data_IF_866851211248
#
_entry.id   IF_866851211248
#
_cell.length_a   1.000
_cell.length_b   1.000
_cell.length_c   1.000
_cell.angle_alpha   90.00
_cell.angle_beta   90.00
_cell.angle_gamma   90.00
#
_symmetry.space_group_name_H-M   'P 1'
#
loop_
_entity.id
_entity.type
_entity.pdbx_description
1 polymer ?
#
# COMPACT_ATOMS: atom_id res chain seq x y z
N UNK A 1 -21.61 -12.08 17.74
CA UNK A 1 -21.13 -13.25 17.65
C UNK A 1 -21.64 -14.37 16.72
N UNK A 2 -22.55 -14.89 17.33
CA UNK A 2 -23.01 -15.82 15.62
C UNK A 2 -23.75 -15.14 14.33
N UNK A 3 -24.26 -14.01 14.92
CA UNK A 3 -24.25 -13.14 13.29
C UNK A 3 -23.49 -12.85 12.53
N UNK A 4 -22.15 -12.18 13.34
CA UNK A 4 -20.77 -12.08 12.68
C UNK A 4 -19.97 -13.28 12.27
N UNK A 5 -20.34 -14.52 12.80
CA UNK A 5 -19.62 -15.58 12.02
C UNK A 5 -20.66 -15.73 10.46
N UNK A 6 -21.82 -15.79 10.54
CA UNK A 6 -22.54 -15.65 9.43
C UNK A 6 -22.04 -14.39 8.51
N UNK A 7 -21.58 -13.83 8.76
CA UNK A 7 -21.27 -12.65 7.99
C UNK A 7 -19.79 -12.85 7.44
N UNK A 8 -19.37 -13.23 8.68
CA UNK A 8 -17.71 -13.77 7.64
C UNK A 8 -18.24 -14.89 6.67
N UNK A 9 -18.57 -16.07 7.07
CA UNK A 9 -18.92 -17.08 5.78
C UNK A 9 -19.79 -16.61 4.86
N UNK A 10 -20.27 -16.00 4.92
CA UNK A 10 -20.99 -15.00 3.49
C UNK A 10 -19.82 -14.44 2.59
N UNK A 11 -18.81 -13.59 3.53
CA UNK A 11 -17.24 -12.44 2.91
C UNK A 11 -16.39 -13.91 2.09
N UNK A 12 -16.40 -14.90 3.10
CA UNK A 12 -15.61 -15.86 2.41
C UNK A 12 -16.06 -16.69 1.33
N UNK A 13 -17.41 -16.76 1.06
CA UNK A 13 -18.38 -17.39 -0.27
C UNK A 13 -17.98 -16.59 -1.01
N UNK A 14 -17.73 -15.33 -0.93
CA UNK A 14 -17.80 -14.37 -2.35
C UNK A 14 -16.45 -14.69 -2.76
N UNK A 15 -15.18 -15.33 -2.53
CA UNK A 15 -13.85 -14.98 -3.02
C UNK A 15 -14.31 -16.33 -3.90
N UNK A 16 -15.28 -17.02 -4.80
CA UNK A 16 -15.62 -17.46 -5.91
C UNK A 16 -15.97 -16.32 -6.93
N UNK A 17 -16.07 -15.25 -6.36
CA UNK A 17 -16.69 -14.23 -8.06
C UNK A 17 -15.04 -13.84 -8.38
N UNK A 18 -13.95 -13.60 -7.76
CA UNK A 18 -12.87 -13.32 -8.24
C UNK A 18 -12.36 -14.47 -9.67
N UNK A 19 -13.05 -15.66 -9.23
CA UNK A 19 -12.97 -16.47 -10.68
C UNK A 19 -13.89 -16.35 -12.07
N UNK A 20 -14.61 -14.86 -11.57
CA UNK A 20 -15.17 -14.56 -12.78
C UNK A 20 -15.71 -13.24 -13.13
N UNK A 21 -14.40 -12.22 -13.84
CA UNK A 21 -14.39 -11.21 -13.49
C UNK A 21 -15.78 -10.57 -14.50
N UNK A 22 -15.98 -11.07 -15.71
CA UNK A 22 -17.15 -10.31 -16.43
C UNK A 22 -18.59 -10.41 -15.61
N UNK A 23 -18.33 -10.86 -14.50
CA UNK A 23 -19.77 -10.51 -13.72
C UNK A 23 -19.45 -9.30 -12.26
N UNK A 24 -18.51 -8.63 -12.54
CA UNK A 24 -18.21 -7.54 -11.32
C UNK A 24 -18.93 -6.73 -11.70
N UNK A 25 -19.54 -6.19 -12.60
CA UNK A 25 -20.61 -5.31 -13.02
C UNK A 25 -21.82 -5.25 -12.08
N UNK A 26 -22.44 -7.38 -11.57
CA UNK A 26 -23.21 -6.72 -10.79
C UNK A 26 -23.18 -6.80 -9.46
N UNK A 27 -21.46 -6.75 -8.70
CA UNK A 27 -21.61 -6.39 -7.98
C UNK A 27 -21.43 -4.76 -7.03
N UNK A 28 -21.03 -3.72 -8.39
CA UNK A 28 -21.11 -2.41 -8.18
C UNK A 28 -23.20 -2.18 -8.43
N UNK A 29 -23.73 -2.62 -9.42
CA UNK A 29 -24.87 -2.20 -9.81
C UNK A 29 -26.02 -3.01 -8.34
N UNK A 30 -25.30 -4.14 -7.43
CA UNK A 30 -26.37 -4.48 -6.38
C UNK A 30 -25.87 -4.10 -5.15
N UNK A 31 -24.92 -2.49 -5.59
CA UNK A 31 -24.34 -2.18 -4.41
C UNK A 31 -23.55 -2.82 -3.45
N UNK A 32 -22.91 -4.19 -3.94
CA UNK A 32 -22.18 -4.53 -3.06
C UNK A 32 -20.75 -4.17 -2.57
N UNK A 33 -19.88 -3.27 -3.44
CA UNK A 33 -18.82 -2.69 -3.26
C UNK A 33 -19.40 -1.32 -2.34
N UNK A 34 -20.12 -0.98 -2.43
CA UNK A 34 -20.50 0.00 -1.26
C UNK A 34 -20.56 -0.71 0.00
N UNK A 35 -21.25 -1.72 0.17
CA UNK A 35 -21.45 -2.64 1.54
C UNK A 35 -19.77 -2.72 1.31
N UNK A 36 -18.92 -3.79 0.97
CA UNK A 36 -17.92 -4.33 1.29
C UNK A 36 -17.17 -3.12 2.10
N UNK A 37 -16.60 -1.95 1.62
CA UNK A 37 -16.68 -0.75 1.64
C UNK A 37 -16.65 0.16 3.43
N UNK A 38 -18.07 -0.28 3.01
CA UNK A 38 -18.31 -0.11 4.92
C UNK A 38 -17.96 -1.01 5.92
N UNK A 39 -18.03 -1.96 5.46
CA UNK A 39 -17.22 -3.34 6.59
C UNK A 39 -16.19 -3.01 6.51
N UNK A 40 -15.19 -2.25 5.94
CA UNK A 40 -13.59 -2.13 6.51
C UNK A 40 -13.31 -0.98 7.53
N UNK A 41 -14.59 -0.44 7.94
CA UNK A 41 -14.91 0.37 9.61
C UNK A 41 -15.22 -0.56 10.77
N UNK A 42 -15.56 -2.03 10.26
CA UNK A 42 -16.51 -2.79 11.35
C UNK A 42 -15.33 -2.93 12.63
N UNK A 43 -16.30 -2.74 13.97
CA UNK A 43 -15.73 -2.62 14.96
C UNK A 43 -14.65 -4.12 15.10
N UNK A 44 -15.38 -5.39 14.95
CA UNK A 44 -13.93 -6.57 15.01
C UNK A 44 -13.43 -6.32 13.31
N UNK A 45 -12.25 -6.41 13.95
CA UNK A 45 -11.00 -6.30 13.01
C UNK A 45 -11.02 -7.48 12.04
N UNK A 46 -11.60 -8.85 12.55
CA UNK A 46 -12.06 -10.15 11.65
C UNK A 46 -12.47 -10.01 10.73
N UNK A 47 -13.52 -9.37 10.76
CA UNK A 47 -14.50 -9.23 9.51
C UNK A 47 -14.22 -7.94 8.46
N UNK A 48 -12.96 -7.01 9.23
CA UNK A 48 -12.27 -6.25 7.78
C UNK A 48 -11.52 -6.82 7.44
N UNK A 49 -10.93 -7.64 7.91
CA UNK A 49 -9.74 -8.63 7.39
C UNK A 49 -10.21 -9.41 6.32
N UNK A 50 -10.92 -10.25 6.55
CA UNK A 50 -11.96 -10.78 5.95
C UNK A 50 -12.51 -9.87 4.30
N UNK A 51 -12.81 -8.65 4.53
CA UNK A 51 -13.07 -8.04 3.19
C UNK A 51 -11.98 -7.62 2.73
N UNK A 52 -10.60 -7.82 3.26
CA UNK A 52 -9.62 -6.74 2.84
C UNK A 52 -8.77 -8.48 2.11
N UNK A 53 -8.74 -9.26 2.20
CA UNK A 53 -8.59 -10.56 1.89
C UNK A 53 -9.71 -11.07 1.07
N UNK A 54 -10.63 -10.64 0.46
CA UNK A 54 -12.06 -11.20 -0.38
C UNK A 54 -11.32 -9.73 -1.83
N UNK A 55 -11.28 -8.18 -1.11
CA UNK A 55 -10.63 -7.31 -2.14
C UNK A 55 -9.34 -7.55 -2.79
N UNK A 56 -8.34 -7.84 -2.19
CA UNK A 56 -6.98 -8.93 -2.76
C UNK A 56 -7.25 -9.41 -3.94
N UNK A 57 -8.42 -10.88 -3.54
CA UNK A 57 -8.29 -11.95 -4.72
C UNK A 57 -8.91 -10.91 -5.64
N UNK A 58 -10.21 -10.29 -5.69
CA UNK A 58 -11.24 -9.39 -6.51
C UNK A 58 -10.30 -8.54 -7.40
N UNK A 59 -8.89 -7.98 -7.01
CA UNK A 59 -7.96 -7.05 -7.51
C UNK A 59 -6.88 -7.49 -8.24
N UNK A 60 -6.53 -8.93 -7.91
CA UNK A 60 -5.84 -9.36 -8.48
C UNK A 60 -5.31 -9.40 -9.99
N UNK A 61 -3.88 -9.05 -10.66
CA UNK A 61 -3.58 -8.11 -11.72
C UNK A 61 -3.80 -9.35 -12.56
N UNK A 62 -3.91 -10.98 -12.31
CA UNK A 62 -4.07 -11.91 -13.21
C UNK A 62 -5.36 -12.12 -13.46
N UNK A 63 -6.31 -12.08 -12.94
CA UNK A 63 -8.04 -11.81 -12.26
C UNK A 63 -8.28 -10.50 -13.15
N UNK A 64 -7.54 -9.68 -13.20
CA UNK A 64 -8.28 -7.97 -13.95
C UNK A 64 -7.89 -8.06 -15.27
N UNK A 65 -7.22 -9.05 -15.37
CA UNK A 65 -6.61 -8.95 -17.43
C UNK A 65 -7.64 -10.08 -17.74
N UNK A 66 -8.05 -10.90 -17.58
CA UNK A 66 -8.88 -12.09 -17.94
C UNK A 66 -10.89 -11.17 -18.18
N UNK A 67 -10.86 -9.81 -17.73
CA UNK A 67 -12.00 -9.52 -17.91
C UNK A 67 -11.72 -7.69 -17.85
N UNK A 68 -11.26 -7.02 -18.65
CA UNK A 68 -11.09 -5.34 -18.60
C UNK A 68 -12.32 -4.53 -18.57
N UNK A 69 -13.56 -5.12 -19.31
CA UNK A 69 -14.51 -4.10 -18.87
C UNK A 69 -15.15 -4.84 -17.16
N UNK A 70 -15.21 -5.71 -17.36
CA UNK A 70 -15.05 -5.87 -15.92
C UNK A 70 -14.39 -5.16 -14.51
N UNK A 71 -13.00 -5.70 -14.36
CA UNK A 71 -11.88 -4.56 -13.84
C UNK A 71 -12.01 -3.40 -14.07
N UNK A 72 -12.53 -2.41 -15.41
CA UNK A 72 -13.19 -0.86 -14.92
C UNK A 72 -13.81 -0.80 -14.14
N UNK A 73 -15.39 -1.85 -14.29
CA UNK A 73 -16.17 -1.14 -13.94
C UNK A 73 -16.10 -1.06 -11.72
N UNK A 74 -15.66 -2.53 -11.73
CA UNK A 74 -15.14 -2.60 -10.56
C UNK A 74 -14.14 -1.51 -9.85
N UNK A 75 -12.69 -1.33 -10.19
CA UNK A 75 -11.98 -0.35 -9.96
C UNK A 75 -12.31 0.55 -9.76
N UNK A 76 -13.60 1.64 -10.84
CA UNK A 76 -14.07 3.19 -10.82
C UNK A 76 -14.80 2.87 -9.53
N UNK A 77 -15.69 2.20 -8.98
CA UNK A 77 -16.48 1.96 -7.84
C UNK A 77 -15.55 1.93 -6.77
N UNK A 78 -14.72 0.99 -6.72
CA UNK A 78 -13.75 1.41 -5.44
C UNK A 78 -12.97 2.69 -5.48
N UNK A 79 -12.78 3.47 -6.42
CA UNK A 79 -12.41 4.82 -6.45
C UNK A 79 -13.34 5.78 -6.19
N UNK A 80 -14.10 5.33 -6.56
CA UNK A 80 -15.63 6.53 -6.04
C UNK A 80 -15.98 6.70 -4.50
N UNK A 81 -15.69 5.16 -4.01
CA UNK A 81 -15.86 5.11 -2.96
C UNK A 81 -14.43 4.96 -1.78
N UNK A 82 -13.57 5.82 -2.15
CA UNK A 82 -12.62 6.16 -1.69
C UNK A 82 -12.11 4.80 -0.47
N UNK A 83 -11.83 4.01 -1.89
CA UNK A 83 -10.96 2.66 -0.76
C UNK A 83 -9.68 2.49 0.00
N UNK A 84 -8.71 3.72 -1.12
CA UNK A 84 -7.44 3.73 -0.19
C UNK A 84 -7.26 4.51 1.13
N UNK A 85 -8.67 5.76 1.06
CA UNK A 85 -8.37 5.92 2.57
C UNK A 85 -9.47 4.96 3.55
N UNK A 86 -10.19 4.18 3.41
CA UNK A 86 -10.89 3.88 3.83
C UNK A 86 -9.35 2.49 4.41
N UNK A 87 -9.47 1.75 3.52
CA UNK A 87 -7.94 0.51 3.79
C UNK A 87 -6.87 1.27 4.66
N UNK A 88 -6.49 2.30 4.48
CA UNK A 88 -5.33 3.31 5.08
C UNK A 88 -6.03 3.64 6.99
N UNK A 89 -7.26 3.90 7.14
CA UNK A 89 -7.96 3.66 8.07
C UNK A 89 -8.08 2.47 8.88
N UNK A 90 -8.11 0.92 8.60
CA UNK A 90 -8.35 0.12 8.57
C UNK A 90 -7.21 -0.50 8.91
N UNK A 91 -5.82 0.29 8.41
CA UNK A 91 -4.59 -0.53 9.13
C UNK A 91 -4.76 0.23 10.12
N UNK A 92 -4.84 1.73 10.44
CA UNK A 92 -4.65 2.06 12.11
C UNK A 92 -5.02 1.37 13.03
N UNK A 93 -5.59 0.82 12.75
CA UNK A 93 -6.20 0.19 14.21
C UNK A 93 -6.28 -1.75 14.07
N UNK A 94 -4.98 -2.47 13.15
CA UNK A 94 -4.48 -3.55 13.46
C UNK A 94 -3.35 -3.54 14.16
N UNK A 95 -2.66 -4.76 14.98
CA UNK A 95 -1.91 -4.70 15.71
C UNK A 95 -1.08 -5.98 15.08
N UNK A 96 0.29 -5.38 14.34
CA UNK A 96 1.14 -6.80 13.78
C UNK A 96 1.36 -7.85 14.74
N UNK A 97 1.49 -7.71 15.95
CA UNK A 97 2.27 -8.88 16.93
C UNK A 97 0.58 -10.13 16.80
N UNK A 98 -0.22 -9.60 15.96
CA UNK A 98 -1.08 -10.92 15.75
C UNK A 98 -1.24 -11.28 14.59
N UNK A 99 -0.55 -12.78 14.14
CA UNK A 99 -0.31 -13.21 12.74
C UNK A 99 -1.60 -12.65 11.24
N UNK A 100 -2.59 -12.67 11.79
CA UNK A 100 -3.73 -12.45 10.90
C UNK A 100 -4.02 -11.14 10.70
N UNK A 101 -3.60 -9.97 11.59
CA UNK A 101 -3.71 -8.54 11.35
C UNK A 101 -2.58 -7.91 10.41
N UNK A 102 -1.23 -8.86 10.79
CA UNK A 102 -0.58 -8.19 10.21
C UNK A 102 -0.36 -8.72 8.40
N UNK A 103 -1.01 -10.33 8.74
CA UNK A 103 -1.16 -10.69 6.75
C UNK A 103 -2.66 -9.69 6.14
N UNK A 104 -3.62 -9.15 6.84
CA UNK A 104 -4.31 -8.06 6.74
C UNK A 104 -3.76 -6.67 6.38
N UNK A 105 -2.40 -6.50 6.60
CA UNK A 105 -1.67 -5.40 6.37
C UNK A 105 -1.22 -5.80 4.86
N UNK A 106 -0.67 -6.57 4.73
CA UNK A 106 0.10 -7.21 3.61
C UNK A 106 -0.96 -7.32 2.22
N UNK A 107 -1.91 -8.26 2.73
CA UNK A 107 -3.15 -7.89 1.46
C UNK A 107 -3.94 -6.36 1.48
N UNK A 108 -3.40 -5.30 1.72
CA UNK A 108 -4.03 -4.51 2.07
C UNK A 108 -3.07 -3.67 1.05
N UNK A 109 -1.44 -3.98 1.37
CA UNK A 109 -0.51 -3.14 0.01
C UNK A 109 -0.60 -4.03 -1.23
N UNK A 110 -0.79 -5.50 -1.12
CA UNK A 110 -0.77 -6.02 -2.06
C UNK A 110 -2.36 -5.30 -3.28
N UNK A 111 -3.40 -4.62 -2.73
CA UNK A 111 -4.71 -4.33 -3.12
C UNK A 111 -3.98 -2.88 -4.02
N UNK A 112 -3.13 -2.32 -2.89
CA UNK A 112 -2.99 -1.10 -3.97
C UNK A 112 -1.68 -1.23 -5.29
N UNK A 113 -0.82 -2.11 -4.66
CA UNK A 113 -0.12 -2.55 -5.94
C UNK A 113 -0.77 -2.83 -6.80
N UNK A 114 -1.78 -4.17 -7.17
CA UNK A 114 -2.78 -4.80 -7.85
C UNK A 114 -3.27 -3.30 -8.71
N UNK A 115 -3.92 -2.45 -7.92
CA UNK A 115 -4.76 -1.46 -8.85
C UNK A 115 -3.73 -0.16 -9.35
N UNK A 116 -2.55 0.00 -8.87
CA UNK A 116 -2.02 0.50 -9.38
C UNK A 116 -0.86 0.27 -10.43
N UNK A 117 -0.72 -0.60 -10.38
CA UNK A 117 -0.46 -1.76 -11.88
C UNK A 117 -1.44 -1.84 -13.01
N UNK A 118 -2.74 -1.86 -12.52
CA UNK A 118 -3.50 -1.64 -13.47
C UNK A 118 -4.00 -0.27 -13.82
N UNK A 119 -4.19 0.74 -12.76
CA UNK A 119 -4.27 1.89 -13.00
C UNK A 119 -3.54 2.55 -12.88
N UNK A 120 -2.17 2.92 -13.43
CA UNK A 120 -1.01 4.11 -13.12
C UNK A 120 -1.50 5.52 -12.15
N UNK A 121 -2.65 5.72 -13.11
CA UNK A 121 -3.15 7.16 -12.46
C UNK A 121 -3.56 7.37 -11.07
N UNK A 122 -3.83 6.49 -10.60
CA UNK A 122 -4.49 6.12 -9.12
C UNK A 122 -3.41 6.60 -7.49
N UNK A 123 -1.86 6.14 -8.11
CA UNK A 123 -1.18 6.14 -7.29
C UNK A 123 -1.27 7.84 -6.79
N UNK A 124 -1.40 9.08 -7.46
CA UNK A 124 -1.58 10.36 -6.98
C UNK A 124 -2.35 10.63 -5.95
N UNK A 125 -3.52 10.01 -6.18
CA UNK A 125 -4.67 10.17 -5.41
C UNK A 125 -4.71 9.26 -3.96
N UNK A 126 -3.94 7.92 -4.16
CA UNK A 126 -3.43 6.96 -3.28
C UNK A 126 -2.91 7.22 -1.96
N UNK A 127 -1.64 8.38 -2.62
CA UNK A 127 -0.75 9.00 -1.82
C UNK A 127 -1.42 9.74 -1.22
N UNK A 128 -2.32 10.70 -1.54
CA UNK A 128 -2.92 11.78 -0.93
C UNK A 128 -4.21 11.23 0.10
N UNK A 129 -4.64 10.12 -0.52
CA UNK A 129 -5.94 9.68 0.86
C UNK A 129 -4.87 9.23 1.88
N UNK A 130 -4.17 9.18 2.30
CA UNK A 130 -3.43 9.11 3.83
C UNK A 130 -2.42 7.93 3.59
N UNK A 131 -2.38 7.16 2.73
CA UNK A 131 -1.21 6.12 2.13
C UNK A 131 0.20 6.60 2.45
N UNK A 132 0.78 7.61 1.66
CA UNK A 132 1.82 8.31 1.89
C UNK A 132 2.18 8.56 3.26
N UNK A 133 1.47 9.00 3.92
CA UNK A 133 1.84 9.11 5.53
C UNK A 133 2.18 7.98 5.91
N UNK A 134 1.26 6.99 6.21
CA UNK A 134 1.10 5.58 6.59
C UNK A 134 2.38 5.06 6.28
N UNK A 135 2.59 4.67 4.98
CA UNK A 135 3.88 4.10 4.89
C UNK A 135 5.30 4.81 4.98
N UNK A 136 4.92 6.15 5.51
CA UNK A 136 5.90 6.77 5.88
C UNK A 136 6.35 6.18 7.38
N UNK A 137 5.38 6.64 8.27
CA UNK A 137 5.56 6.54 9.73
C UNK A 137 5.42 4.55 9.64
N UNK A 138 5.59 3.72 8.97
CA UNK A 138 5.87 2.04 9.63
C UNK A 138 7.10 1.85 8.55
N UNK A 139 7.71 2.49 7.66
CA UNK A 139 9.11 2.71 7.31
C UNK A 139 9.80 3.13 8.90
N UNK A 140 9.75 4.22 9.21
CA UNK A 140 10.45 4.89 10.02
C UNK A 140 10.25 4.19 11.57
N UNK A 141 9.34 3.61 11.59
CA UNK A 141 9.02 2.84 12.80
C UNK A 141 9.89 1.96 13.40
N UNK A 142 10.49 1.81 15.21
CA UNK A 142 11.42 1.22 15.90
C UNK A 142 10.84 0.29 15.83
N UNK A 143 10.82 -0.68 15.09
CA UNK A 143 10.49 -2.26 15.15
C UNK A 143 11.63 -2.97 14.14
N UNK A 144 11.60 -4.03 14.16
CA UNK A 144 12.62 -5.63 13.86
C UNK A 144 12.20 -5.13 12.29
N UNK A 145 13.23 -5.57 11.30
CA UNK A 145 12.41 -5.73 10.32
C UNK A 145 11.26 -7.05 9.81
N UNK A 146 10.73 -6.82 9.35
CA UNK A 146 9.51 -7.73 8.92
C UNK A 146 9.28 -7.54 7.24
N UNK A 147 8.41 -8.69 6.55
CA UNK A 147 8.05 -8.49 5.26
C UNK A 147 6.90 -7.37 5.34
N UNK A 148 6.16 -7.16 6.12
CA UNK A 148 5.52 -5.96 5.43
C UNK A 148 6.72 -4.33 5.50
N UNK A 149 7.83 -4.28 6.41
CA UNK A 149 8.53 -3.82 6.37
C UNK A 149 9.39 -3.32 4.69
N UNK A 150 9.50 -4.53 4.27
CA UNK A 150 9.85 -4.59 2.93
C UNK A 150 8.94 -4.59 1.59
N UNK A 151 7.77 -4.69 2.00
CA UNK A 151 6.64 -4.41 0.74
C UNK A 151 6.36 -2.78 1.24
N UNK A 152 6.12 -2.49 2.54
CA UNK A 152 6.04 -1.01 2.18
C UNK A 152 7.25 -0.21 1.57
N UNK A 153 8.45 -0.46 1.18
CA UNK A 153 9.28 0.00 0.52
C UNK A 153 9.03 -0.08 -1.10
N UNK A 154 8.67 -1.18 -1.43
CA UNK A 154 8.32 -0.96 -2.93
C UNK A 154 6.85 -0.37 -3.14
N UNK A 155 6.05 -0.78 -2.27
CA UNK A 155 4.75 0.01 -2.61
C UNK A 155 5.47 1.56 -2.67
N UNK A 156 6.51 2.38 -2.02
CA UNK A 156 6.16 3.69 -1.72
C UNK A 156 6.78 3.79 -2.44
N UNK A 157 7.88 3.16 -3.11
CA UNK A 157 8.70 3.15 -5.00
C UNK A 157 7.76 3.25 -5.99
N UNK A 158 6.86 2.30 -6.04
CA UNK A 158 5.59 2.31 -7.00
C UNK A 158 4.97 3.20 -6.54
N UNK A 159 4.94 4.40 -5.88
CA UNK A 159 3.94 5.69 -5.77
C UNK A 159 4.37 6.73 -6.23
N UNK A 160 6.05 6.88 -6.38
CA UNK A 160 6.93 7.66 -6.61
C UNK A 160 7.02 7.33 -7.95
N UNK A 161 7.27 6.47 -9.41
CA UNK A 161 7.35 5.83 -10.30
C UNK A 161 7.05 7.39 -11.12
N UNK A 162 7.54 7.39 -11.48
CA UNK A 162 7.33 8.79 -12.36
C UNK A 162 6.15 9.82 -12.97
N UNK A 163 6.48 10.51 -11.04
CA UNK A 163 5.01 10.67 -10.40
C UNK A 163 5.50 12.28 -9.94
N UNK A 164 5.53 13.59 -10.18
CA UNK A 164 5.71 14.91 -9.61
C UNK A 164 5.36 14.98 -8.66
N UNK A 165 3.58 15.12 -8.69
CA UNK A 165 3.06 15.17 -7.66
C UNK A 165 3.17 14.38 -6.32
N UNK A 166 3.24 12.68 -6.24
CA UNK A 166 3.44 12.22 -4.91
C UNK A 166 5.21 12.36 -4.60
N UNK A 167 6.33 12.70 -5.44
CA UNK A 167 7.89 12.93 -5.49
C UNK A 167 7.16 14.21 -4.55
N UNK A 168 6.63 15.42 -4.87
CA UNK A 168 6.57 16.59 -4.26
C UNK A 168 5.79 16.71 -2.56
N UNK A 169 4.86 15.47 -2.61
CA UNK A 169 4.13 15.43 -1.76
C UNK A 169 5.14 14.40 -0.52
N UNK A 170 5.44 13.91 -0.89
CA UNK A 170 7.05 12.97 0.35
C UNK A 170 7.96 13.98 0.30
N UNK A 171 8.21 14.96 -0.36
CA UNK A 171 9.41 16.39 -0.09
C UNK A 171 8.72 17.24 0.96
N UNK A 172 7.29 17.12 1.00
CA UNK A 172 6.08 18.04 2.06
C UNK A 172 6.13 17.49 3.01
N UNK A 173 6.05 16.24 3.58
CA UNK A 173 5.92 15.47 4.82
C UNK A 173 7.59 15.03 5.25
N UNK A 174 8.34 15.89 4.63
CA UNK A 174 9.62 15.64 5.53
C UNK A 174 10.65 14.01 5.41
N UNK A 175 9.65 13.45 4.01
CA UNK A 175 9.88 12.31 3.45
C UNK A 175 11.54 11.60 3.10
N UNK A 176 12.08 12.81 2.67
CA UNK A 176 13.41 12.95 2.50
C UNK A 176 14.30 12.54 3.30
N UNK A 177 14.24 12.98 4.76
CA UNK A 177 14.61 12.38 6.05
C UNK A 177 14.26 11.31 6.75
N UNK A 178 13.18 10.81 6.20
CA UNK A 178 12.94 9.44 6.75
C UNK A 178 13.53 8.45 5.60
N UNK A 179 13.78 8.64 4.83
CA UNK A 179 14.69 7.72 3.19
C UNK A 179 16.01 7.99 3.87
N UNK A 180 17.00 8.99 4.22
CA UNK A 180 18.35 9.34 4.80
C UNK A 180 18.37 8.63 5.97
N UNK A 181 17.33 8.39 6.94
CA UNK A 181 17.43 7.89 8.05
C UNK A 181 17.37 6.61 8.09
N UNK A 182 16.49 6.10 6.99
CA UNK A 182 16.62 4.46 7.10
C UNK A 182 18.14 3.82 6.36
N UNK A 183 18.44 4.59 5.09
CA UNK A 183 19.58 4.22 4.68
C UNK A 183 20.77 4.14 5.65
N UNK A 184 20.96 5.43 5.96
CA UNK A 184 21.83 5.35 7.10
C UNK A 184 22.20 4.62 8.24
N UNK A 185 21.45 3.49 8.43
CA UNK A 185 21.54 1.81 9.19
C UNK A 185 22.70 1.17 8.18
N UNK A 186 22.84 1.26 7.09
CA UNK A 186 23.63 0.44 6.31
C UNK A 186 25.20 1.03 6.25
N UNK A 187 25.01 2.69 6.17
CA UNK A 187 26.44 3.56 5.86
C UNK A 187 28.00 2.48 6.87
N UNK A 188 27.44 1.33 7.37
CA UNK A 188 28.98 0.52 7.89
C UNK A 188 28.82 -0.72 8.04
N UNK A 189 27.57 -1.38 7.55
CA UNK A 189 27.40 -2.58 7.47
C UNK A 189 26.34 -2.71 6.44
N UNK A 190 26.78 -4.25 6.23
CA UNK A 190 25.77 -4.72 4.96
C UNK A 190 24.29 -4.89 5.76
N UNK A 191 23.42 -4.93 4.48
CA UNK A 191 22.19 -5.81 5.58
C UNK A 191 22.48 -7.50 5.31
N UNK A 192 21.81 -7.90 6.06
CA UNK A 192 21.87 -9.05 7.11
C UNK A 192 21.52 -10.81 5.92
N UNK A 193 20.42 -10.05 5.19
CA UNK A 193 20.00 -10.67 4.34
C UNK A 193 19.90 -10.18 3.04
N UNK A 194 18.58 -11.30 2.21
CA UNK A 194 18.78 -10.74 0.78
C UNK A 194 17.47 -9.66 0.88
N UNK A 195 15.96 -9.93 1.66
CA UNK A 195 15.16 -9.61 1.95
C UNK A 195 15.53 -7.41 2.58
N UNK A 196 16.74 -7.74 3.32
CA UNK A 196 17.14 -6.19 3.91
C UNK A 196 17.67 -5.68 3.18
N UNK A 197 18.44 -6.18 1.99
CA UNK A 197 19.39 -5.42 0.63
C UNK A 197 18.08 -5.15 -0.51
N UNK A 198 17.29 -5.80 -0.70
CA UNK A 198 15.82 -5.66 -1.89
C UNK A 198 15.53 -4.29 -0.83
N UNK A 199 14.80 -4.27 0.81
CA UNK A 199 14.04 -2.85 1.22
C UNK A 199 15.63 -1.73 1.32
N UNK A 200 16.29 -2.27 1.14
CA UNK A 200 17.50 -1.01 0.60
C UNK A 200 17.43 -0.39 -0.69
N UNK A 201 17.47 -1.17 -1.10
CA UNK A 201 17.31 -1.25 -2.65
C UNK A 201 16.09 -0.07 -3.44
N UNK A 202 14.83 -0.82 -2.62
CA UNK A 202 13.85 0.16 -2.33
C UNK A 202 14.18 1.40 -2.61
N UNK A 203 15.04 1.78 -1.19
CA UNK A 203 14.71 3.43 -0.84
C UNK A 203 15.52 3.94 -1.16
N UNK A 204 16.53 3.06 -1.93
CA UNK A 204 17.42 3.89 -2.91
C UNK A 204 16.90 4.45 -4.04
N UNK A 205 15.93 3.63 -4.77
CA UNK A 205 15.12 3.57 -5.84
C UNK A 205 13.66 5.06 -6.13
N UNK A 206 13.30 5.20 -4.57
CA UNK A 206 12.25 6.05 -4.24
C UNK A 206 13.32 7.48 -3.55
N UNK A 207 14.38 7.47 -3.53
CA UNK A 207 15.05 8.37 -3.17
C UNK A 207 15.33 8.97 -4.18
N UNK A 208 16.29 8.41 -5.01
CA UNK A 208 16.53 8.53 -6.52
C UNK A 208 15.48 9.28 -7.46
N UNK A 209 14.59 8.89 -7.34
CA UNK A 209 12.74 9.01 -7.77
C UNK A 209 12.47 10.33 -7.29
N UNK A 210 12.53 10.58 -6.10
CA UNK A 210 12.83 11.94 -5.26
C UNK A 210 13.56 13.16 -5.80
N UNK A 211 14.81 13.08 -6.56
CA UNK A 211 15.79 13.79 -6.02
C UNK A 211 15.76 14.03 -7.98
N UNK A 212 14.64 13.52 -8.79
CA UNK A 212 14.23 13.64 -10.03
C UNK A 212 13.40 15.39 -10.07
N UNK A 213 13.05 15.38 -8.98
CA UNK A 213 12.56 16.67 -8.91
C UNK A 213 12.91 17.92 -8.02
N UNK A 214 13.52 18.88 -8.49
CA UNK A 214 14.58 20.09 -8.37
C UNK A 214 14.09 20.32 -6.92
N UNK A 215 12.70 20.19 -6.66
CA UNK A 215 11.99 20.90 -4.82
C UNK A 215 12.95 19.79 -3.69
N UNK A 216 12.78 19.04 -4.30
CA UNK A 216 13.77 17.96 -3.40
C UNK A 216 14.91 17.87 -2.92
N UNK A 217 16.20 18.24 -4.03
CA UNK A 217 17.34 18.32 -4.10
C UNK A 217 18.04 19.41 -2.56
N UNK A 218 17.03 20.82 -2.55
CA UNK A 218 17.33 21.28 -1.67
C UNK A 218 16.90 20.56 0.19
N UNK A 219 16.12 19.95 0.03
CA UNK A 219 15.45 19.16 1.05
C UNK A 219 16.50 17.79 1.25
N UNK A 220 17.00 17.22 0.47
CA UNK A 220 18.24 16.42 0.34
C UNK A 220 19.47 16.84 0.95
N UNK A 221 20.00 17.97 0.35
CA UNK A 221 20.94 18.83 0.81
C UNK A 221 21.15 18.87 2.48
N UNK A 222 19.89 19.49 2.57
CA UNK A 222 19.79 19.99 4.23
C UNK A 222 18.99 18.66 5.44
N UNK A 223 18.81 17.68 4.82
CA UNK A 223 19.18 16.24 5.20
C UNK A 223 20.45 16.00 5.51
N UNK A 224 21.35 16.47 4.92
CA UNK A 224 23.30 16.21 5.20
C UNK A 224 23.59 14.68 4.13
N UNK A 225 22.45 15.04 3.17
CA UNK A 225 22.42 13.41 1.53
C UNK A 225 23.33 13.17 1.56
N UNK A 226 24.39 14.37 0.86
CA UNK A 226 25.50 14.30 0.30
C UNK A 226 26.68 13.35 1.50
N UNK A 227 26.82 13.92 2.49
CA UNK A 227 27.49 13.13 3.17
C UNK A 227 27.31 11.60 4.37
N UNK A 228 26.08 11.58 4.12
CA UNK A 228 25.79 10.01 3.99
C UNK A 228 26.21 9.12 2.59
N UNK A 229 25.84 10.22 1.23
CA UNK A 229 26.73 9.01 0.54
C UNK A 229 27.69 9.06 0.53
N UNK A 230 28.60 10.11 0.81
CA UNK A 230 30.22 10.06 0.44
C UNK A 230 30.58 9.04 1.70
N UNK A 231 29.39 8.43 2.78
CA UNK A 231 30.81 7.87 3.84
C UNK A 231 29.81 6.28 3.37
N UNK A 232 28.71 6.09 2.29
CA UNK A 232 28.64 4.94 1.67
C UNK A 232 29.47 4.09 0.71
N UNK A 233 30.06 5.63 -0.04
CA UNK A 233 31.06 4.95 -1.03
C UNK A 233 32.77 4.36 -0.36
#
# INVERSE_FOLDING_TARGET
METELDLNDVIQEMHVIATMPDLYHLLVELNAVHSLLGLLSHENTDVAIAVVDLLQELTDIDTLQESEEGAEVLIDSLLEGQVVALLVQSMERLDEQVKEEADGIYNTLAIVENMSEFRPGLCTEAAQQGLMQWLLKRIKAKMPFDANKLYCSEILAILLQNNDNTRELLGEMDGIDVLLQQLSVFKRHNPSTAEEQEMMENLFDALCSCLMLAANRDRFLKGEGLQLMNLML
#
